data_IF_122458521625
#
_entry.id   IF_122458521625
#
_cell.length_a   1.000
_cell.length_b   1.000
_cell.length_c   1.000
_cell.angle_alpha   90.00
_cell.angle_beta   90.00
_cell.angle_gamma   90.00
#
_symmetry.space_group_name_H-M   'P 1'
#
loop_
_entity.id
_entity.type
_entity.pdbx_description
1 polymer ?
#
# COMPACT_ATOMS: atom_id res chain seq x y z
N UNK A 1 -2.64 -13.11 -3.20
CA UNK A 1 -3.81 -12.21 -3.04
C UNK A 1 -2.49 -11.33 -3.52
N UNK A 2 -3.00 -10.04 -4.01
CA UNK A 2 -2.29 -8.60 -4.18
C UNK A 2 -2.84 -7.98 -2.45
N UNK A 3 -1.45 -7.86 -1.44
CA UNK A 3 -1.44 -7.31 -0.24
C UNK A 3 -1.73 -5.89 -0.50
N UNK A 4 -1.07 -5.00 -1.21
CA UNK A 4 -1.03 -3.64 -1.15
C UNK A 4 -2.68 -3.20 -2.05
N UNK A 5 -3.32 -3.66 -2.64
CA UNK A 5 -4.27 -3.87 -3.16
C UNK A 5 -5.76 -3.73 -2.37
N UNK A 6 -5.20 -5.06 -1.46
CA UNK A 6 -6.27 -5.24 -0.45
C UNK A 6 -6.58 -4.22 0.71
N UNK A 7 -5.48 -3.57 1.24
CA UNK A 7 -5.02 -2.83 2.09
C UNK A 7 -5.38 -1.68 1.48
N UNK A 8 -5.45 -1.24 0.76
CA UNK A 8 -6.35 0.07 0.17
C UNK A 8 -7.43 0.07 0.17
N UNK A 9 -8.00 -1.00 -0.66
CA UNK A 9 -9.45 -1.00 -0.66
C UNK A 9 -10.09 -1.32 0.80
N UNK A 10 -10.05 -1.92 1.86
CA UNK A 10 -9.83 -1.96 3.50
C UNK A 10 -10.16 -0.59 3.96
N UNK A 11 -8.70 0.19 3.50
CA UNK A 11 -8.70 1.71 4.10
C UNK A 11 -9.69 3.07 3.26
N UNK A 12 -10.64 2.07 2.06
CA UNK A 12 -11.18 2.82 1.12
C UNK A 12 -10.34 3.91 0.37
N UNK A 13 -9.42 3.92 0.00
CA UNK A 13 -8.82 4.51 -0.91
C UNK A 13 -7.87 4.05 -2.32
N UNK A 14 -8.13 4.46 -3.09
CA UNK A 14 -7.91 4.50 -4.15
C UNK A 14 -6.40 4.96 -4.66
N UNK A 15 -5.75 4.16 -5.61
CA UNK A 15 -4.34 4.84 -6.17
C UNK A 15 -4.38 5.87 -6.43
N UNK A 16 -5.34 6.44 -7.20
CA UNK A 16 -5.89 7.66 -8.00
C UNK A 16 -5.24 9.06 -6.51
N UNK A 17 -6.33 8.44 -5.66
CA UNK A 17 -5.91 9.40 -3.95
C UNK A 17 -4.84 9.56 -3.86
N UNK A 18 -4.06 8.48 -4.00
CA UNK A 18 -2.79 8.66 -2.97
C UNK A 18 -1.65 9.15 -3.80
N UNK A 19 -1.79 9.24 -5.33
CA UNK A 19 -0.82 9.88 -5.92
C UNK A 19 -0.80 11.39 -6.43
N UNK A 20 -2.61 11.55 -5.98
CA UNK A 20 -2.94 12.70 -6.13
C UNK A 20 -2.47 14.23 -4.34
N UNK A 21 -2.22 13.14 -4.06
CA UNK A 21 -2.24 13.90 -2.50
C UNK A 21 -0.75 13.80 -2.12
N UNK A 22 0.26 12.64 -3.18
CA UNK A 22 1.56 12.76 -2.69
C UNK A 22 2.81 12.85 -3.76
N UNK A 23 2.29 13.02 -4.81
CA UNK A 23 2.79 13.05 -5.60
C UNK A 23 3.26 11.72 -6.87
N UNK A 24 3.17 10.85 -5.70
CA UNK A 24 3.68 9.58 -6.84
C UNK A 24 3.06 9.36 -8.17
N UNK A 25 3.47 8.60 -8.78
CA UNK A 25 3.11 8.14 -10.42
C UNK A 25 2.11 7.07 -9.97
N UNK A 26 0.93 6.82 -10.74
CA UNK A 26 0.02 5.71 -10.75
C UNK A 26 0.31 4.70 -11.16
N UNK A 27 1.61 4.97 -11.72
CA UNK A 27 2.47 3.58 -12.57
C UNK A 27 2.93 2.91 -11.18
N UNK A 28 3.51 3.67 -10.93
CA UNK A 28 4.42 3.10 -9.60
C UNK A 28 3.49 3.00 -8.40
N UNK A 29 2.23 2.73 -8.16
CA UNK A 29 1.31 2.05 -7.44
C UNK A 29 0.61 0.91 -7.89
N UNK A 30 0.67 1.21 -9.64
CA UNK A 30 -0.08 -0.19 -10.35
C UNK A 30 0.70 -1.04 -9.98
N UNK A 31 2.20 -0.70 -10.74
CA UNK A 31 3.37 -1.90 -10.12
C UNK A 31 3.25 -2.53 -8.67
N UNK A 32 2.89 -1.79 -7.59
CA UNK A 32 3.18 -2.98 -6.48
C UNK A 32 1.68 -3.36 -6.33
N UNK A 33 0.41 -3.14 -6.53
CA UNK A 33 -0.47 -3.77 -6.94
C UNK A 33 -0.88 -4.93 -8.20
N UNK A 34 0.66 -5.31 -8.81
CA UNK A 34 0.47 -6.23 -9.60
C UNK A 34 1.74 -6.95 -9.24
N UNK A 35 2.23 -6.92 -8.01
CA UNK A 35 3.49 -7.67 -7.64
C UNK A 35 2.72 -8.99 -6.95
N UNK A 36 2.95 -9.70 -6.70
CA UNK A 36 2.66 -11.04 -6.01
C UNK A 36 3.62 -11.56 -4.51
N UNK A 37 4.46 -10.55 -4.33
CA UNK A 37 6.06 -10.52 -3.37
C UNK A 37 5.30 -10.32 -1.89
N UNK A 38 4.21 -10.03 -1.81
CA UNK A 38 3.67 -9.50 -0.53
C UNK A 38 4.17 -8.31 0.40
N UNK A 39 4.18 -8.77 1.30
CA UNK A 39 4.66 -7.08 1.83
C UNK A 39 6.49 -6.53 1.78
N UNK A 40 7.24 -8.03 1.16
CA UNK A 40 8.53 -7.91 1.09
C UNK A 40 8.80 -7.18 -0.61
N UNK A 41 7.36 -6.90 -1.43
CA UNK A 41 8.33 -6.43 -2.29
C UNK A 41 7.55 -5.03 -2.27
N UNK A 42 7.08 -4.25 -1.28
CA UNK A 42 6.73 -3.26 -0.99
C UNK A 42 7.72 -2.07 -0.60
N UNK A 43 8.20 -1.21 -1.88
CA UNK A 43 9.45 -0.33 -1.22
C UNK A 43 8.80 0.73 -0.42
N UNK A 44 9.88 1.48 0.60
CA UNK A 44 9.67 2.41 1.77
C UNK A 44 9.00 3.07 1.08
N UNK A 45 9.12 3.52 -0.46
CA UNK A 45 8.34 5.05 -0.92
C UNK A 45 6.91 5.06 -1.23
N UNK A 46 6.35 3.78 -1.46
CA UNK A 46 4.94 3.61 -1.82
C UNK A 46 4.68 3.72 -0.21
N UNK A 47 5.48 2.73 0.80
CA UNK A 47 4.71 2.51 2.32
C UNK A 47 4.48 4.34 2.66
N UNK A 48 5.52 5.35 2.69
CA UNK A 48 5.56 6.87 2.83
C UNK A 48 4.39 7.12 2.50
N UNK A 49 4.16 7.02 0.88
CA UNK A 49 3.21 7.84 0.26
C UNK A 49 1.60 7.20 0.82
N UNK A 50 1.56 5.60 0.53
CA UNK A 50 0.10 5.21 1.47
C UNK A 50 0.44 5.78 2.81
N UNK A 51 1.20 6.01 3.92
CA UNK A 51 1.40 6.58 5.22
C UNK A 51 0.80 7.90 5.09
N UNK A 52 1.30 8.82 4.28
CA UNK A 52 0.77 10.04 3.91
C UNK A 52 -0.67 10.48 3.81
N UNK A 53 -1.27 9.64 3.00
CA UNK A 53 -2.67 9.63 2.13
C UNK A 53 -3.96 9.25 3.16
N UNK A 54 -3.43 8.39 4.14
CA UNK A 54 -3.94 7.92 5.32
C UNK A 54 -4.34 8.54 6.59
N UNK A 55 -2.81 9.53 6.71
CA UNK A 55 -2.71 10.10 8.24
C UNK A 55 -1.84 9.19 8.99
N UNK A 56 -1.32 8.20 8.71
CA UNK A 56 -0.23 7.00 9.27
C UNK A 56 1.26 7.36 9.64
N UNK A 57 1.73 6.38 10.11
CA UNK A 57 2.79 6.18 9.83
C UNK A 57 3.83 4.98 9.23
N UNK A 58 4.84 5.27 8.23
CA UNK A 58 5.11 4.18 7.32
C UNK A 58 5.25 2.33 8.25
N UNK A 59 5.60 2.60 9.27
CA UNK A 59 5.54 1.12 10.28
C UNK A 59 3.97 0.62 10.68
N UNK A 60 3.32 1.63 10.97
CA UNK A 60 1.85 1.32 11.04
C UNK A 60 1.22 0.79 9.88
N UNK A 61 1.38 1.48 8.80
CA UNK A 61 1.10 0.72 7.27
C UNK A 61 1.82 -0.83 6.85
N UNK A 62 2.54 -0.91 7.06
CA UNK A 62 3.71 -2.38 6.95
C UNK A 62 2.91 -3.02 7.87
N UNK A 63 2.92 -2.62 9.09
CA UNK A 63 2.53 -3.69 10.59
C UNK A 63 1.32 -4.16 9.91
N UNK A 64 0.49 -3.13 9.45
CA UNK A 64 -1.20 -4.11 8.89
C UNK A 64 -1.38 -4.15 8.04
N UNK A 65 -0.51 -4.66 7.16
CA UNK A 65 -0.08 -5.15 5.77
C UNK A 65 0.27 -6.71 6.29
N UNK A 66 0.93 -6.80 6.91
CA UNK A 66 1.69 -7.56 7.39
C UNK A 66 0.96 -8.86 8.31
N UNK A 67 0.24 -8.03 9.35
CA UNK A 67 -1.27 -8.40 9.65
C UNK A 67 -1.96 -9.01 8.63
N UNK A 68 -2.68 -8.51 7.84
CA UNK A 68 -3.55 -8.75 6.59
C UNK A 68 -2.92 -10.34 5.20
N UNK A 69 -1.03 -10.16 5.61
CA UNK A 69 -0.85 -11.28 4.53
C UNK A 69 -1.06 -12.73 5.59
N UNK A 70 -0.95 -12.12 7.13
CA UNK A 70 -0.90 -13.28 8.02
C UNK A 70 -2.50 -13.90 8.17
N UNK A 71 -3.14 -13.67 7.90
CA UNK A 71 -4.63 -13.96 7.97
C UNK A 71 -5.44 -14.39 6.94
N UNK A 72 -4.60 -14.35 5.52
CA UNK A 72 -4.97 -14.45 4.45
C UNK A 72 -4.18 -16.01 4.26
N UNK A 73 -3.60 -16.59 5.41
CA UNK A 73 -2.80 -17.75 5.07
C UNK A 73 -3.21 -18.82 6.12
#
# INVERSE_FOLDING_TARGET
MNIFQVYLDNQNVTRYQIAKMTGLSQSTLQRASDSNGGTNSISGRILKATAAALDKTPGQVLDEMIELEANDN
#
